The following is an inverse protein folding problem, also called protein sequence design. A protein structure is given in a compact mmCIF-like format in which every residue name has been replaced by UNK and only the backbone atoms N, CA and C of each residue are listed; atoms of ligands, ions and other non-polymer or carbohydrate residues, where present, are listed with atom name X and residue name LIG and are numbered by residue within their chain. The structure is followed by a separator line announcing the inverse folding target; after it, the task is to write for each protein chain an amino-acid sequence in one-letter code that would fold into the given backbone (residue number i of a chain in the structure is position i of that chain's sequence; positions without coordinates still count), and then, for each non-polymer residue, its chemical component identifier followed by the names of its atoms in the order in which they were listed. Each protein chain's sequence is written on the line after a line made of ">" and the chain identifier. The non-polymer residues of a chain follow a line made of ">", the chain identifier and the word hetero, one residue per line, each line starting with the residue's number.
data_IF_431948418070
#
_entry.id   IF_431948418070
#
_cell.length_a   1.000
_cell.length_b   1.000
_cell.length_c   1.000
_cell.angle_alpha   90.00
_cell.angle_beta   90.00
_cell.angle_gamma   90.00
#
_symmetry.space_group_name_H-M   'P 1'
#
loop_
_entity.id
_entity.type
_entity.pdbx_description
1 polymer ?
#
# COMPACT_ATOMS: atom_id res chain seq x y z
N UNK A 1 11.12 -15.83 7.58
CA UNK A 1 10.86 -17.41 6.78
C UNK A 1 10.29 -16.96 4.98
N UNK A 2 10.75 -16.99 4.36
CA UNK A 2 10.42 -16.59 3.06
C UNK A 2 9.16 -17.44 2.33
N UNK A 3 7.53 -16.74 2.39
CA UNK A 3 6.73 -17.37 1.80
C UNK A 3 6.81 -17.86 0.29
N UNK A 4 7.87 -17.13 -0.06
CA UNK A 4 8.44 -17.90 -2.00
C UNK A 4 8.78 -18.46 -2.29
N UNK A 5 9.61 -19.58 -1.15
CA UNK A 5 10.95 -20.32 -1.90
C UNK A 5 10.95 -21.06 -3.17
N UNK A 6 10.04 -20.42 -3.78
CA UNK A 6 10.05 -20.85 -5.54
C UNK A 6 9.95 -19.65 -6.24
N UNK A 7 10.06 -18.70 -6.19
CA UNK A 7 10.57 -17.39 -6.61
C UNK A 7 11.96 -16.69 -6.29
N UNK A 8 12.31 -16.59 -7.78
CA UNK A 8 14.12 -16.28 -7.79
C UNK A 8 14.19 -15.12 -6.65
N UNK A 9 15.43 -15.22 -5.98
CA UNK A 9 15.49 -13.47 -4.92
C UNK A 9 16.46 -13.09 -5.92
N UNK A 10 16.20 -11.44 -5.82
CA UNK A 10 16.32 -10.46 -7.09
C UNK A 10 17.42 -9.79 -6.19
N UNK A 11 18.31 -8.71 -6.82
CA UNK A 11 19.70 -7.96 -6.19
C UNK A 11 18.29 -6.44 -6.26
N UNK A 12 18.42 -5.74 -5.18
CA UNK A 12 17.80 -4.48 -5.09
C UNK A 12 17.97 -3.63 -5.37
N UNK A 13 16.97 -2.81 -6.44
CA UNK A 13 16.83 -1.76 -7.31
C UNK A 13 15.52 -1.25 -6.76
N UNK A 14 16.31 0.00 -6.45
CA UNK A 14 15.46 1.63 -6.25
C UNK A 14 14.70 1.61 -7.43
N UNK A 15 13.21 1.67 -7.75
CA UNK A 15 12.63 2.16 -8.56
C UNK A 15 11.90 3.20 -8.31
N UNK A 16 11.47 4.05 -9.12
CA UNK A 16 10.72 5.09 -9.31
C UNK A 16 9.68 5.48 -10.23
N UNK A 17 8.27 5.52 -10.09
CA UNK A 17 7.74 5.88 -11.41
C UNK A 17 6.89 7.87 -11.18
N UNK A 18 6.36 8.49 -11.91
CA UNK A 18 6.07 9.44 -12.04
C UNK A 18 4.56 9.39 -11.34
N UNK A 19 4.05 10.35 -10.28
CA UNK A 19 2.90 10.36 -9.95
C UNK A 19 1.58 10.72 -10.35
N UNK A 20 1.86 10.91 -11.88
CA UNK A 20 1.15 11.51 -12.91
C UNK A 20 0.37 10.37 -13.91
N UNK A 21 1.32 9.46 -13.75
CA UNK A 21 1.13 7.31 -14.62
C UNK A 21 0.45 7.07 -13.61
N UNK A 22 0.62 6.91 -12.19
CA UNK A 22 -0.15 6.17 -11.19
C UNK A 22 -1.63 6.93 -11.43
N UNK A 23 -1.71 8.26 -11.64
CA UNK A 23 -2.77 8.90 -11.01
C UNK A 23 -3.63 8.64 -12.39
N UNK A 24 -3.14 8.67 -13.77
CA UNK A 24 -3.82 7.61 -15.37
C UNK A 24 -3.94 6.69 -15.05
N UNK A 25 -3.69 5.64 -14.70
CA UNK A 25 -3.89 4.52 -14.34
C UNK A 25 -4.89 4.03 -13.39
N UNK A 26 -4.35 4.86 -12.13
CA UNK A 26 -5.90 4.16 -11.10
C UNK A 26 -6.81 4.75 -11.79
N UNK A 27 -7.37 5.80 -12.46
CA UNK A 27 -8.25 6.66 -12.80
C UNK A 27 -9.10 5.56 -14.21
N UNK A 28 -8.04 4.89 -15.07
CA UNK A 28 -8.33 3.20 -15.92
C UNK A 28 -9.04 2.43 -15.18
N UNK A 29 -8.56 2.30 -13.51
CA UNK A 29 -9.48 1.29 -13.36
C UNK A 29 -10.60 0.90 -12.94
N UNK A 30 -11.24 -0.74 -13.17
CA UNK A 30 -12.94 -0.22 -12.83
C UNK A 30 -12.72 -0.78 -11.02
N UNK A 31 -12.75 0.55 -10.40
CA UNK A 31 -12.90 0.41 -9.13
C UNK A 31 -13.83 2.03 -8.58
N UNK A 32 -14.29 1.70 -7.75
CA UNK A 32 -15.06 2.72 -6.63
C UNK A 32 -14.31 3.86 -6.31
N UNK A 33 -14.36 5.00 -6.69
CA UNK A 33 -14.05 6.13 -6.39
C UNK A 33 -13.10 6.21 -4.87
N UNK A 34 -13.48 5.85 -3.65
CA UNK A 34 -12.95 6.02 -2.71
C UNK A 34 -12.11 4.78 -2.54
N UNK A 35 -11.93 3.96 -2.81
CA UNK A 35 -11.05 2.63 -3.42
C UNK A 35 -9.69 3.38 -3.94
N UNK A 36 -9.76 3.81 -5.00
CA UNK A 36 -9.42 4.83 -5.89
C UNK A 36 -8.14 5.72 -5.13
N UNK A 37 -8.91 7.06 -4.43
CA UNK A 37 -8.53 7.94 -3.46
C UNK A 37 -7.91 6.99 -2.08
N UNK A 38 -8.39 5.76 -1.60
CA UNK A 38 -7.38 5.47 -0.62
C UNK A 38 -6.01 4.79 -0.81
N UNK A 39 -6.21 4.17 -2.18
CA UNK A 39 -4.86 3.96 -2.77
C UNK A 39 -3.76 4.43 -3.46
N UNK A 40 -4.24 5.66 -3.89
CA UNK A 40 -3.38 7.01 -3.89
C UNK A 40 -3.01 7.60 -3.02
N UNK A 41 -3.25 7.66 -1.99
CA UNK A 41 -3.09 8.50 -0.53
C UNK A 41 -1.65 6.82 -0.14
N UNK A 42 -2.19 6.11 0.08
CA UNK A 42 -1.53 4.89 0.67
C UNK A 42 0.08 5.13 -0.47
N UNK A 43 -0.59 4.29 -1.28
CA UNK A 43 0.52 4.92 -2.73
C UNK A 43 1.92 5.86 -2.45
N UNK A 44 1.22 6.91 -2.24
CA UNK A 44 1.87 8.19 -2.00
C UNK A 44 2.75 8.18 -0.89
N UNK A 45 1.88 7.80 0.52
CA UNK A 45 2.79 7.85 1.65
C UNK A 45 3.99 6.49 1.80
N UNK A 46 3.34 5.59 1.16
CA UNK A 46 4.66 4.52 1.31
C UNK A 46 5.77 4.48 0.30
N UNK A 47 5.72 4.99 -1.06
CA UNK A 47 6.65 5.10 -2.09
C UNK A 47 7.20 6.35 -1.98
N UNK A 48 7.25 7.68 -1.53
CA UNK A 48 7.44 8.60 -1.13
C UNK A 48 7.00 9.14 -2.37
N UNK A 49 5.77 9.08 -2.84
CA UNK A 49 5.63 9.64 -3.66
C UNK A 49 6.20 9.14 -5.30
N UNK A 50 5.91 7.92 -4.99
CA UNK A 50 6.65 7.07 -6.26
C UNK A 50 8.30 7.07 -6.40
N UNK A 51 8.73 7.71 -5.67
CA UNK A 51 10.33 7.93 -6.12
C UNK A 51 11.05 6.84 -5.17
N UNK A 52 10.76 5.95 -4.03
CA UNK A 52 11.32 5.03 -3.22
C UNK A 52 10.55 3.48 -3.32
N UNK A 53 10.37 2.72 -4.16
CA UNK A 53 9.82 1.50 -5.00
C UNK A 53 11.30 0.07 -4.63
N UNK A 54 10.88 -0.56 -4.26
CA UNK A 54 11.47 -1.84 -3.81
C UNK A 54 11.49 -2.61 -5.24
N UNK A 55 11.84 -2.68 -6.18
CA UNK A 55 12.05 -3.56 -7.47
C UNK A 55 10.09 -3.46 -7.67
N UNK A 56 9.74 -2.11 -8.01
CA UNK A 56 8.83 -2.09 -8.10
C UNK A 56 7.30 -2.41 -7.51
N UNK A 57 8.14 -2.87 -6.23
CA UNK A 57 7.13 -2.28 -5.21
C UNK A 57 7.19 -1.53 -3.98
N UNK A 58 5.76 -0.52 -4.39
CA UNK A 58 5.24 0.84 -4.02
C UNK A 58 4.51 0.61 -2.97
N UNK A 59 3.90 -0.71 -2.69
CA UNK A 59 3.50 -0.88 -1.36
C UNK A 59 3.76 -1.71 0.09
N UNK A 60 5.13 -1.51 -0.01
CA UNK A 60 6.11 -2.52 0.92
C UNK A 60 5.29 -3.85 1.34
N UNK A 61 4.99 -4.57 0.45
CA UNK A 61 4.23 -5.96 0.41
C UNK A 61 5.15 -6.99 0.66
N UNK A 62 5.25 -7.28 2.21
CA UNK A 62 6.28 -7.83 2.55
C UNK A 62 6.07 -9.84 2.32
N UNK A 63 7.60 -10.57 2.20
CA UNK A 63 7.62 -11.63 1.91
C UNK A 63 7.80 -12.86 2.72
N UNK A 64 8.40 -11.98 4.00
CA UNK A 64 8.81 -12.86 5.32
C UNK A 64 7.84 -12.98 6.02
N UNK A 65 6.46 -13.12 5.88
CA UNK A 65 5.59 -13.81 6.48
C UNK A 65 4.55 -14.73 6.17
N UNK A 66 2.57 -14.61 6.10
CA UNK A 66 2.48 -15.75 5.25
C UNK A 66 2.14 -15.14 4.41
N UNK A 67 2.30 -16.46 3.29
CA UNK A 67 2.16 -16.10 1.72
C UNK A 67 0.75 -15.19 1.74
N UNK A 68 0.65 -14.22 0.37
CA UNK A 68 -0.45 -14.00 0.07
C UNK A 68 -1.07 -14.71 -0.78
N UNK A 69 -2.29 -14.19 -1.43
CA UNK A 69 -3.31 -15.08 -1.66
C UNK A 69 -2.66 -15.85 -3.28
N UNK A 70 -2.88 -15.92 -3.96
CA UNK A 70 -1.98 -17.18 -5.16
C UNK A 70 -2.75 -16.24 -6.11
N UNK A 71 -3.43 -15.47 -5.99
CA UNK A 71 -4.26 -14.65 -7.56
C UNK A 71 -3.21 -13.27 -7.69
N UNK A 72 -1.90 -13.47 -6.30
CA UNK A 72 -0.78 -12.48 -7.19
C UNK A 72 0.56 -12.88 -7.67
N UNK A 73 0.63 -14.45 -7.50
CA UNK A 73 1.78 -15.06 -8.04
C UNK A 73 2.22 -14.95 -9.65
N UNK A 74 1.53 -14.42 -10.72
CA UNK A 74 1.58 -13.68 -12.13
C UNK A 74 2.10 -12.36 -11.60
N UNK A 75 1.84 -11.52 -10.99
CA UNK A 75 2.54 -10.36 -10.72
C UNK A 75 3.82 -10.47 -10.42
N UNK A 76 4.53 -11.66 -9.42
CA UNK A 76 5.40 -11.43 -9.44
C UNK A 76 6.65 -11.69 -10.02
N UNK A 77 7.45 -10.86 -9.72
CA UNK A 77 9.27 -11.12 -10.27
C UNK A 77 10.30 -11.92 -9.44
N UNK A 78 10.13 -11.71 -8.05
CA UNK A 78 10.98 -12.62 -7.28
C UNK A 78 10.66 -11.91 -6.14
N UNK A 79 11.72 -12.38 -5.14
CA UNK A 79 11.93 -11.09 -3.31
C UNK A 79 12.90 -10.62 -3.50
N UNK A 80 13.13 -9.91 -2.45
CA UNK A 80 14.04 -9.07 -2.72
C UNK A 80 14.41 -9.06 -1.13
N UNK A 81 15.86 -8.94 -0.47
CA UNK A 81 16.43 -8.65 0.79
C UNK A 81 16.68 -7.31 1.18
N UNK A 82 16.10 -6.88 2.12
CA UNK A 82 16.62 -5.68 2.25
C UNK A 82 16.73 -4.72 3.64
N UNK A 83 17.39 -4.46 3.97
CA UNK A 83 17.65 -4.01 5.74
C UNK A 83 16.70 -2.71 5.51
N UNK A 84 15.89 -3.05 6.74
CA UNK A 84 14.57 -2.13 7.33
C UNK A 84 15.44 -0.88 7.78
N UNK A 85 15.16 0.62 7.27
CA UNK A 85 16.14 1.36 7.44
C UNK A 85 15.62 1.54 9.32
N UNK A 86 14.67 1.54 9.45
CA UNK A 86 14.42 1.47 11.00
C UNK A 86 14.89 0.74 11.78
N UNK A 87 14.88 -0.44 12.00
CA UNK A 87 15.13 -1.77 13.19
C UNK A 87 16.49 -2.07 12.51
N UNK A 88 17.36 -2.04 11.66
CA UNK A 88 18.22 -2.69 10.67
C UNK A 88 18.22 -4.03 10.40
N UNK A 89 17.25 -4.98 10.79
CA UNK A 89 16.59 -6.20 10.98
C UNK A 89 16.59 -6.12 8.93
N UNK A 90 16.75 -7.51 8.81
CA UNK A 90 16.57 -7.64 7.33
C UNK A 90 15.24 -8.57 6.73
N UNK A 91 14.90 -7.85 6.33
CA UNK A 91 13.36 -7.93 5.63
C UNK A 91 13.36 -8.56 4.22
N UNK A 92 12.36 -9.48 4.19
CA UNK A 92 12.19 -9.80 2.60
C UNK A 92 11.09 -9.29 2.07
N UNK A 93 11.06 -9.01 0.82
CA UNK A 93 9.51 -7.90 0.19
C UNK A 93 9.57 -8.61 -0.78
N UNK A 94 8.28 -8.36 -1.43
CA UNK A 94 7.98 -8.66 -2.74
C UNK A 94 8.74 -7.56 -4.05
N UNK A 95 9.21 -8.64 -5.08
CA UNK A 95 8.95 -7.76 -6.10
C UNK A 95 8.19 -7.90 -7.63
N UNK A 96 7.55 -6.67 -8.23
CA UNK A 96 6.79 -6.81 -9.05
C UNK A 96 7.17 -6.89 -10.11
N UNK A 97 6.20 -7.39 -11.69
CA UNK A 97 7.01 -6.98 -12.75
C UNK A 97 6.86 -5.64 -13.56
N UNK A 98 5.94 -4.78 -12.76
CA UNK A 98 5.63 -3.58 -13.19
C UNK A 98 5.23 -2.75 -11.52
N UNK A 99 5.17 -1.35 -12.38
CA UNK A 99 4.45 -0.48 -11.08
C UNK A 99 3.34 -0.78 -10.70
N UNK A 100 2.55 -0.80 -12.22
CA UNK A 100 0.76 -1.12 -12.39
C UNK A 100 0.73 -2.62 -11.70
N UNK A 101 1.39 -3.66 -11.59
CA UNK A 101 0.90 -5.16 -10.31
C UNK A 101 1.17 -4.48 -8.96
N UNK A 102 1.96 -3.68 -8.47
CA UNK A 102 2.18 -2.99 -7.13
C UNK A 102 0.84 -2.29 -6.93
N UNK A 103 0.28 -1.45 -8.22
CA UNK A 103 -0.94 -0.84 -7.61
C UNK A 103 -2.29 -1.58 -7.50
N UNK A 104 -2.41 -2.73 -8.42
CA UNK A 104 -3.01 -3.97 -8.48
C UNK A 104 -3.09 -4.62 -7.37
N UNK A 105 -2.18 -4.77 -6.87
CA UNK A 105 -1.81 -5.24 -5.42
C UNK A 105 -2.47 -5.05 -4.39
N UNK A 106 -2.43 -3.15 -4.46
CA UNK A 106 -2.85 -2.49 -3.49
C UNK A 106 -4.72 -2.21 -3.87
N UNK A 107 -4.95 -1.92 -4.51
CA UNK A 107 -6.21 -2.05 -5.35
C UNK A 107 -7.01 -2.99 -4.21
N UNK A 108 -6.48 -4.81 -4.51
CA UNK A 108 -6.75 -5.78 -4.26
C UNK A 108 -6.93 -5.27 -2.37
N UNK A 109 -5.96 -4.94 -2.10
CA UNK A 109 -6.03 -5.00 -0.55
C UNK A 109 -6.59 -4.02 0.54
N UNK A 110 -6.62 -2.37 -0.36
CA UNK A 110 -7.75 -1.97 0.28
C UNK A 110 -9.12 -2.18 0.13
N UNK A 111 -9.42 -2.98 -0.99
CA UNK A 111 -10.62 -3.43 -1.03
C UNK A 111 -11.04 -3.93 -0.21
N UNK A 112 -9.69 -5.46 -0.15
CA UNK A 112 -10.73 -6.07 0.94
C UNK A 112 -10.30 -6.42 2.27
N UNK A 113 -9.47 -5.18 2.97
CA UNK A 113 -9.43 -4.90 3.68
C UNK A 113 -9.90 -3.81 4.19
N UNK A 114 -10.85 -3.37 3.24
CA UNK A 114 -12.17 -2.03 3.70
C UNK A 114 -11.22 -0.87 4.39
N UNK A 115 -10.19 -0.76 3.82
CA UNK A 115 -9.40 0.63 4.40
C UNK A 115 -10.23 1.84 2.95
N UNK A 116 -10.92 2.08 3.06
CA UNK A 116 -11.84 3.39 2.36
C UNK A 116 -13.35 3.51 3.01
N UNK A 117 -13.93 4.94 2.46
CA UNK A 117 -14.61 5.49 2.99
C UNK A 117 -16.24 4.59 2.12
N UNK A 118 -16.81 4.79 2.81
CA UNK A 118 -18.35 3.24 3.25
C UNK A 118 -17.68 1.69 3.21
N UNK A 119 -16.47 1.51 3.52
CA UNK A 119 -15.55 0.10 4.04
C UNK A 119 -15.78 -0.05 5.55
N UNK A 120 -15.53 -1.24 5.74
CA UNK A 120 -14.93 -1.80 7.00
C UNK A 120 -13.94 -2.35 7.36
N UNK A 121 -13.22 -1.54 8.32
CA UNK A 121 -11.46 -1.82 8.40
C UNK A 121 -11.21 -3.12 8.63
N UNK A 122 -10.92 -4.17 8.13
CA UNK A 122 -11.45 -5.59 9.02
C UNK A 122 -9.96 -6.17 9.76
N UNK A 123 -8.50 -5.74 9.56
CA UNK A 123 -7.45 -6.21 10.11
C UNK A 123 -7.38 -6.17 11.66
N UNK A 124 -7.51 -5.02 11.83
CA UNK A 124 -6.69 -4.40 13.02
C UNK A 124 -7.89 -3.61 13.72
N UNK A 125 -8.45 -2.77 12.72
CA UNK A 125 -9.41 -1.37 13.44
C UNK A 125 -10.62 -1.91 13.78
N UNK A 126 -11.16 -2.92 13.48
CA UNK A 126 -12.60 -3.18 13.19
C UNK A 126 -13.53 -2.37 13.07
N UNK A 127 -13.62 -1.18 12.38
CA UNK A 127 -14.30 -0.37 12.32
C UNK A 127 -14.91 -0.17 11.38
N UNK A 128 -16.13 0.77 11.04
CA UNK A 128 -17.17 1.39 10.02
C UNK A 128 -15.89 2.62 9.40
N UNK A 129 -15.99 3.07 8.28
CA UNK A 129 -15.06 4.00 7.50
C UNK A 129 -15.62 5.03 7.04
N UNK A 130 -16.03 5.53 7.80
CA UNK A 130 -17.58 6.76 7.49
C UNK A 130 -17.16 7.77 6.77
N UNK A 131 -16.10 8.61 7.54
CA UNK A 131 -14.95 9.81 7.49
C UNK A 131 -13.08 9.66 6.89
N UNK A 132 -13.04 10.55 6.57
CA UNK A 132 -11.68 10.41 6.48
C UNK A 132 -11.06 10.73 7.57
N UNK A 133 -11.67 11.37 8.87
CA UNK A 133 -10.71 10.79 9.85
C UNK A 133 -10.71 9.49 10.38
N UNK A 134 -11.94 8.61 10.32
CA UNK A 134 -11.94 7.60 10.13
C UNK A 134 -11.21 6.64 9.34
N UNK A 135 -10.84 6.91 8.12
CA UNK A 135 -9.89 6.48 7.12
C UNK A 135 -8.48 6.46 7.31
N UNK A 136 -8.36 7.46 8.18
CA UNK A 136 -6.95 8.07 8.43
C UNK A 136 -6.56 6.91 9.62
N UNK A 137 -7.54 6.86 10.26
CA UNK A 137 -7.46 5.93 11.58
C UNK A 137 -7.14 4.71 11.05
N UNK A 138 -8.34 3.82 9.93
CA UNK A 138 -7.64 2.60 9.76
C UNK A 138 -6.82 2.29 9.20
N UNK A 139 -6.23 3.57 7.98
CA UNK A 139 -4.75 3.25 7.56
C UNK A 139 -3.87 3.10 8.17
N UNK A 140 -3.84 3.82 9.72
CA UNK A 140 -2.36 3.60 10.24
C UNK A 140 -2.27 2.46 11.36
N UNK A 141 -3.35 1.93 11.96
CA UNK A 141 -3.84 0.58 12.12
C UNK A 141 -3.87 -0.58 11.66
N UNK A 142 -4.50 -0.56 10.21
CA UNK A 142 -4.30 -2.03 9.51
C UNK A 142 -3.20 -2.01 8.44
N UNK A 143 -2.30 -0.85 8.34
CA UNK A 143 -1.70 -0.67 7.31
C UNK A 143 0.08 -0.03 7.87
N UNK A 144 -0.29 0.83 8.58
CA UNK A 144 1.76 1.41 9.44
C UNK A 144 1.83 0.47 10.40
N UNK A 145 0.80 0.29 11.53
CA UNK A 145 1.39 -0.14 12.78
C UNK A 145 1.12 -1.79 13.36
N UNK A 146 -0.01 -1.79 12.75
CA UNK A 146 -0.61 -2.97 12.96
C UNK A 146 -0.87 -3.20 14.58
N UNK A 147 -1.38 -2.09 14.99
CA UNK A 147 -1.86 -1.82 16.31
C UNK A 147 -3.06 -1.39 16.85
N UNK A 148 -4.32 -2.15 17.15
CA UNK A 148 -5.49 -1.62 17.15
C UNK A 148 -5.53 -0.31 18.26
N UNK A 149 -4.70 -0.32 19.09
CA UNK A 149 -4.85 1.33 20.11
C UNK A 149 -4.08 2.09 20.08
N UNK A 150 -3.46 2.43 18.33
CA UNK A 150 -2.56 3.88 18.04
C UNK A 150 -3.03 4.69 18.01
N UNK A 151 -2.39 5.61 18.75
CA UNK A 151 -3.37 6.82 18.39
C UNK A 151 -3.06 7.88 17.68
N UNK A 152 -3.12 8.26 16.21
CA UNK A 152 -2.86 8.91 15.54
C UNK A 152 -2.62 10.53 15.47
N UNK A 153 -1.33 10.89 15.43
CA UNK A 153 -0.91 11.98 16.38
C UNK A 153 -1.43 13.27 15.12
N UNK A 154 -1.84 15.12 15.90
CA UNK A 154 -2.21 15.65 15.12
C UNK A 154 -1.55 15.60 13.69
N UNK A 155 -0.36 15.48 13.42
CA UNK A 155 0.84 15.86 12.45
C UNK A 155 0.29 14.69 11.08
N UNK A 156 0.35 13.32 11.57
CA UNK A 156 -0.14 12.43 11.07
C UNK A 156 -1.62 12.54 9.99
N UNK A 157 -2.22 13.02 11.32
CA UNK A 157 -3.22 13.12 10.33
C UNK A 157 -3.20 13.98 9.46
N UNK A 158 -2.82 15.20 9.19
CA UNK A 158 -3.19 16.44 8.93
C UNK A 158 -2.77 16.37 7.72
N UNK A 159 -1.37 15.94 7.28
CA UNK A 159 -0.67 15.29 6.45
C UNK A 159 -1.53 14.38 5.57
N UNK A 160 -2.24 13.28 6.00
CA UNK A 160 -3.59 12.35 5.30
C UNK A 160 -4.58 13.07 4.91
N UNK A 161 -5.10 13.80 5.94
CA UNK A 161 -6.36 14.30 4.95
C UNK A 161 -5.93 16.02 4.03
N UNK A 162 -4.79 16.38 4.00
CA UNK A 162 -4.49 16.90 2.79
C UNK A 162 -4.31 16.32 1.76
N UNK A 163 -3.89 15.18 1.73
CA UNK A 163 -3.53 13.97 0.63
C UNK A 163 -4.77 13.49 0.10
N UNK A 164 -5.83 13.04 1.01
CA UNK A 164 -7.27 13.13 0.83
C UNK A 164 -7.91 14.07 0.19
N UNK A 165 -8.18 15.09 0.16
CA UNK A 165 -8.01 16.60 -0.23
C UNK A 165 -7.71 16.80 -1.53
N UNK A 166 -6.77 16.09 -1.56
CA UNK A 166 -6.29 16.26 -3.64
C UNK A 166 -6.66 15.17 -3.64
N UNK A 167 -6.58 13.89 -3.74
CA UNK A 167 -7.05 12.66 -3.70
C UNK A 167 -7.99 13.00 -3.96
N UNK A 168 -9.75 13.72 -3.70
CA UNK A 168 -11.12 14.46 -4.26
C UNK A 168 -11.38 14.82 -5.72
N UNK A 169 -10.06 15.24 -5.66
CA UNK A 169 -10.18 16.68 -7.18
C UNK A 169 -9.56 15.56 -8.11
N UNK A 170 -8.84 14.98 -7.79
CA UNK A 170 -8.08 13.66 -8.95
C UNK A 170 -9.42 12.64 -9.64
N UNK A 171 -9.79 12.04 -8.32
CA UNK A 171 -11.38 11.11 -8.65
C UNK A 171 -12.32 11.87 -7.98
N UNK A 172 -13.04 11.80 -9.46
CA UNK A 172 -14.41 12.23 -9.04
C UNK A 172 -15.78 11.45 -8.69
#
# INVERSE_FOLDING_TARGET
>A
MNAYPELPVLEYEQTSVPMEDVISYLAGQDAPREIKRSVYIIFRNESANGTRGINNNYAGAQADGARWSSIFDDMLAGVVEKEEAKTGKVRLFLAFYSWENSVDFLLNRVSSRGIFIGGYARLIAKMEVDTPDHLVTAYFRDWVMGDATYKVSAEEKANFLSMYKQATELFK
#
